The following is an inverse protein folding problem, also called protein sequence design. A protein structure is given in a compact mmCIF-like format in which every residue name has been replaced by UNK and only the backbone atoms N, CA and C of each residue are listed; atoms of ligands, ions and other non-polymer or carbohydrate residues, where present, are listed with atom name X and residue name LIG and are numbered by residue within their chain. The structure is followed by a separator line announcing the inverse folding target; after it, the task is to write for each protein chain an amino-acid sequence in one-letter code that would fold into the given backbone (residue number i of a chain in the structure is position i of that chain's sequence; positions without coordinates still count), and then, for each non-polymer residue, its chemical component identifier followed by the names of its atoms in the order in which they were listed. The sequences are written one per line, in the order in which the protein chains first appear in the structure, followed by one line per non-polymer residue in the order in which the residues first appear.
data_IF_221538766297
#
_entry.id   IF_221538766297
#
_cell.length_a   1.000
_cell.length_b   1.000
_cell.length_c   1.000
_cell.angle_alpha   90.00
_cell.angle_beta   90.00
_cell.angle_gamma   90.00
#
_symmetry.space_group_name_H-M   'P 1'
#
loop_
_entity.id
_entity.type
_entity.pdbx_description
1 polymer ?
#
# COMPACT_ATOMS: atom_id res chain seq x y z
N UNK A 1 11.73 -12.89 16.11
CA UNK A 1 11.32 -11.40 15.38
C UNK A 1 9.63 -10.83 14.68
N UNK A 2 9.55 -9.65 15.46
CA UNK A 2 7.88 -9.13 15.83
C UNK A 2 7.90 -8.74 14.22
N UNK A 3 6.60 -8.45 13.56
CA UNK A 3 6.09 -7.57 12.81
C UNK A 3 5.43 -6.47 12.98
N UNK A 4 5.23 -5.70 12.90
CA UNK A 4 4.17 -4.10 12.69
C UNK A 4 3.46 -4.70 11.60
N UNK A 5 2.31 -5.02 11.91
CA UNK A 5 1.00 -5.15 10.47
C UNK A 5 0.07 -4.44 10.12
N UNK A 6 0.18 -4.20 8.96
CA UNK A 6 -0.64 -3.45 8.37
C UNK A 6 -1.40 -4.05 7.15
N UNK A 7 -3.00 -4.05 7.11
CA UNK A 7 -4.00 -4.61 6.35
C UNK A 7 -4.34 -3.67 5.35
N UNK A 8 -4.42 -4.33 4.01
CA UNK A 8 -5.16 -2.65 3.27
C UNK A 8 -5.34 -3.61 2.28
N UNK A 9 -5.98 -2.71 0.62
CA UNK A 9 -6.11 -2.96 -0.60
C UNK A 9 -5.06 -2.05 -1.30
N UNK A 10 -4.59 -0.82 -1.14
CA UNK A 10 -3.51 -0.16 -1.29
C UNK A 10 -3.85 -0.18 -3.15
N UNK A 11 -4.41 0.42 -3.54
CA UNK A 11 -5.38 0.44 -5.17
C UNK A 11 -4.87 1.74 -5.82
N UNK A 12 -3.63 2.49 -5.93
CA UNK A 12 -2.20 2.01 -5.82
C UNK A 12 -1.51 2.22 -4.50
N UNK A 13 0.12 1.83 -4.16
CA UNK A 13 0.67 2.14 -3.30
C UNK A 13 1.02 3.81 -3.53
N UNK A 14 1.21 4.38 -2.06
CA UNK A 14 1.49 5.49 -3.02
C UNK A 14 1.97 6.29 -1.18
N UNK A 15 2.47 7.72 -1.13
CA UNK A 15 3.34 8.18 -0.33
C UNK A 15 2.67 8.43 1.30
N UNK A 16 1.44 8.06 1.32
CA UNK A 16 0.69 7.96 2.42
C UNK A 16 1.06 6.70 3.06
N UNK A 17 0.46 6.00 2.37
CA UNK A 17 0.79 4.55 3.33
C UNK A 17 2.37 4.16 4.08
N UNK A 18 3.77 4.51 3.09
CA UNK A 18 4.66 4.44 3.08
C UNK A 18 5.63 5.26 4.33
N UNK A 19 4.69 6.58 4.39
CA UNK A 19 4.79 7.22 5.65
C UNK A 19 4.79 6.31 6.84
N UNK A 20 3.79 5.70 7.12
CA UNK A 20 3.26 4.85 7.97
C UNK A 20 4.17 3.30 8.33
N UNK A 21 4.48 2.72 7.32
CA UNK A 21 5.33 2.08 7.28
C UNK A 21 6.79 2.17 7.61
N UNK A 22 7.18 3.68 7.32
CA UNK A 22 8.85 4.09 7.43
C UNK A 22 8.43 4.58 8.95
N UNK A 23 7.52 5.30 9.55
CA UNK A 23 7.56 5.60 10.85
C UNK A 23 8.21 3.93 11.91
N UNK A 24 8.17 2.83 11.53
CA UNK A 24 8.75 2.11 12.10
C UNK A 24 9.91 1.45 11.92
N UNK A 25 9.76 0.85 10.33
CA UNK A 25 11.19 0.89 9.61
C UNK A 25 12.58 1.61 9.46
N UNK A 26 12.33 3.04 10.42
CA UNK A 26 13.63 3.99 10.78
C UNK A 26 13.62 3.90 11.54
N UNK A 27 13.08 2.63 13.13
CA UNK A 27 13.51 2.67 14.42
C UNK A 27 13.95 1.25 14.37
N UNK A 28 14.11 1.00 13.34
CA UNK A 28 14.86 -0.91 13.07
C UNK A 28 13.69 -1.71 13.83
N UNK A 29 11.75 -1.20 13.49
CA UNK A 29 11.42 -2.53 13.62
C UNK A 29 10.97 -2.89 12.40
N UNK A 30 10.70 -4.61 12.32
CA UNK A 30 9.90 -5.02 10.76
C UNK A 30 8.92 -4.92 10.62
N UNK A 31 8.16 -4.19 9.41
CA UNK A 31 7.11 -4.08 8.76
C UNK A 31 6.60 -5.28 7.89
N UNK A 32 5.16 -5.68 8.27
CA UNK A 32 4.36 -6.51 7.40
C UNK A 32 3.85 -5.98 6.22
N UNK A 33 3.28 -6.24 5.15
CA UNK A 33 2.33 -5.27 4.52
C UNK A 33 1.55 -6.76 4.75
N UNK A 34 -0.08 -7.09 4.51
CA UNK A 34 -0.86 -7.55 4.23
C UNK A 34 -2.19 -7.17 3.44
N UNK A 35 -1.78 -7.60 1.84
CA UNK A 35 -2.67 -7.07 0.79
C UNK A 35 -4.08 -7.81 0.71
N UNK A 36 -5.60 -7.02 0.71
CA UNK A 36 -6.60 -7.85 0.64
C UNK A 36 -6.76 -8.53 -0.81
N UNK A 37 -6.95 -9.80 -0.56
CA UNK A 37 -6.91 -10.38 -2.59
C UNK A 37 -8.81 -10.23 -2.42
N UNK A 38 -8.86 -9.09 -3.26
CA UNK A 38 -10.11 -8.27 -3.70
C UNK A 38 -10.07 -8.56 -5.55
N UNK A 39 -11.32 -9.29 -5.94
CA UNK A 39 -11.83 -8.96 -7.05
C UNK A 39 -11.54 -7.85 -7.92
N UNK A 40 -11.10 -7.57 -9.03
CA UNK A 40 -10.84 -6.04 -8.96
C UNK A 40 -12.12 -5.12 -9.85
N UNK A 41 -12.23 -4.08 -9.59
CA UNK A 41 -13.33 -3.77 -9.83
C UNK A 41 -13.21 -1.99 -10.27
N UNK A 42 -13.57 -1.24 -10.55
CA UNK A 42 -13.96 -0.01 -11.18
C UNK A 42 -13.14 0.92 -10.13
N UNK A 43 -13.10 0.64 -8.86
CA UNK A 43 -12.30 1.38 -7.35
C UNK A 43 -11.48 0.44 -6.95
N UNK A 44 -11.08 -0.31 -7.46
CA UNK A 44 -10.03 -1.29 -7.21
C UNK A 44 -9.31 -2.13 -8.43
N UNK A 45 -8.91 -1.38 -9.33
CA UNK A 45 -8.00 -2.12 -10.88
C UNK A 45 -7.37 -2.99 -10.92
N UNK A 46 -6.62 -2.97 -9.41
CA UNK A 46 -5.37 -3.79 -9.75
C UNK A 46 -5.20 -5.26 -8.96
N UNK A 47 -4.93 -6.22 -9.08
CA UNK A 47 -5.14 -7.40 -8.89
C UNK A 47 -4.20 -7.26 -7.16
N UNK A 48 -4.22 -8.02 -6.48
CA UNK A 48 -3.40 -8.29 -5.07
C UNK A 48 -1.86 -8.55 -5.21
N UNK A 49 -1.78 -9.30 -6.45
CA UNK A 49 -0.21 -9.85 -6.91
C UNK A 49 0.48 -8.77 -7.78
N UNK A 50 -0.53 -8.07 -8.33
CA UNK A 50 -0.12 -6.43 -9.33
C UNK A 50 0.48 -5.36 -7.84
N UNK A 51 -0.73 -5.60 -6.77
CA UNK A 51 -0.38 -4.63 -5.81
C UNK A 51 1.21 -5.33 -5.19
N UNK A 52 1.24 -6.55 -4.67
CA UNK A 52 2.27 -6.92 -4.14
C UNK A 52 3.25 -6.72 -4.92
N UNK A 53 3.57 -6.97 -6.13
CA UNK A 53 5.01 -6.73 -7.24
C UNK A 53 5.33 -5.01 -7.39
N UNK A 54 4.30 -4.13 -6.59
CA UNK A 54 4.73 -2.54 -6.40
C UNK A 54 5.05 -2.47 -5.56
N UNK A 55 4.46 -3.18 -4.34
CA UNK A 55 5.04 -2.70 -3.07
C UNK A 55 6.76 -3.27 -3.12
N UNK A 56 6.89 -4.66 -3.63
CA UNK A 56 8.16 -5.57 -3.49
C UNK A 56 9.39 -5.09 -4.53
N UNK A 57 8.55 -3.64 -5.25
CA UNK A 57 9.87 -3.05 -6.21
C UNK A 57 10.09 -1.49 -5.30
N UNK A 58 8.82 -0.93 -4.61
CA UNK A 58 9.62 -0.02 -3.33
C UNK A 58 9.98 -0.50 -2.57
N UNK A 59 10.22 -1.37 -2.05
CA UNK A 59 10.96 -1.99 -0.84
C UNK A 59 12.22 -3.00 -1.00
N UNK A 60 12.24 -3.10 -2.51
CA UNK A 60 13.33 -4.41 -2.91
C UNK A 60 14.61 -3.95 -2.15
N UNK A 61 14.92 -3.15 -1.72
CA UNK A 61 16.32 -3.26 -0.63
C UNK A 61 16.13 -3.33 0.92
N UNK A 62 14.78 -3.16 1.76
CA UNK A 62 14.56 -3.38 2.76
C UNK A 62 14.61 -4.72 3.63
N UNK A 63 15.20 -4.83 4.40
CA UNK A 63 15.70 -6.76 5.15
C UNK A 63 14.49 -6.44 6.21
N UNK A 64 13.63 -5.63 6.11
CA UNK A 64 12.92 -5.40 7.79
C UNK A 64 11.75 -5.58 7.13
N UNK A 65 11.44 -5.29 5.51
CA UNK A 65 9.54 -5.50 4.83
C UNK A 65 9.46 -7.00 4.75
N UNK A 66 8.26 -7.11 4.87
CA UNK A 66 7.61 -8.43 4.32
C UNK A 66 6.70 -8.16 3.61
N UNK A 67 6.14 -8.42 2.48
CA UNK A 67 4.67 -8.29 1.46
C UNK A 67 4.06 -10.49 2.07
N UNK A 68 2.94 -9.97 2.07
CA UNK A 68 2.15 -10.85 1.96
C UNK A 68 0.75 -10.95 0.93
N UNK A 69 -0.03 -12.09 0.52
CA UNK A 69 -1.34 -11.70 0.31
C UNK A 69 -2.20 -12.68 1.50
N UNK A 70 -3.35 -11.69 1.64
CA UNK A 70 -4.24 -11.91 2.41
C UNK A 70 -5.91 -12.77 2.03
N UNK A 71 -6.87 -13.71 2.26
CA UNK A 71 -7.86 -13.58 1.50
C UNK A 71 -8.94 -12.50 1.61
N UNK A 72 -9.60 -11.94 1.39
CA UNK A 72 -10.28 -10.69 1.42
C UNK A 72 -11.15 -10.98 3.37
N UNK A 73 -11.09 -10.01 3.43
CA UNK A 73 -11.66 -10.29 4.87
C UNK A 73 -12.53 -9.06 5.38
N UNK A 74 -13.76 -9.72 6.45
CA UNK A 74 -14.99 -9.08 7.23
C UNK A 74 -14.57 -8.01 8.31
N UNK A 75 -13.30 -8.44 9.00
CA UNK A 75 -12.86 -7.89 10.53
C UNK A 75 -11.32 -8.44 10.55
N UNK A 76 -11.28 -7.52 11.31
CA UNK A 76 -9.46 -7.97 12.06
C UNK A 76 -10.14 -8.48 13.61
N UNK A 77 -10.24 -10.01 14.39
CA UNK A 77 -10.66 -9.92 15.61
C UNK A 77 -9.62 -10.31 16.47
N UNK A 78 -9.66 -10.06 17.34
CA UNK A 78 -8.47 -10.31 18.33
C UNK A 78 -9.44 -10.58 20.21
N UNK A 79 -8.37 -11.84 20.50
CA UNK A 79 -9.24 -11.96 22.02
C UNK A 79 -8.38 -11.70 22.92
N UNK A 80 -8.67 -12.09 24.23
CA UNK A 80 -8.01 -11.79 25.55
C UNK A 80 -6.02 -12.09 25.62
N UNK A 81 -5.35 -11.13 25.75
CA UNK A 81 -3.92 -11.99 25.94
C UNK A 81 -3.35 -12.04 24.59
N UNK A 82 -3.01 -11.40 23.33
CA UNK A 82 -3.02 -11.79 21.86
C UNK A 82 -1.66 -11.70 21.57
N UNK A 83 -0.81 -10.97 22.53
CA UNK A 83 0.76 -11.07 22.61
C UNK A 83 1.01 -9.99 21.47
N UNK A 84 0.31 -8.69 21.10
CA UNK A 84 0.43 -7.91 20.78
C UNK A 84 -0.15 -6.89 21.01
N UNK A 85 0.18 -5.32 20.36
CA UNK A 85 -0.48 -4.02 20.35
C UNK A 85 -1.28 -3.65 19.76
N UNK A 86 -2.66 -2.73 19.32
CA UNK A 86 -3.59 -2.59 18.54
C UNK A 86 -3.27 -0.99 18.65
N UNK A 87 -2.58 -0.89 17.75
CA UNK A 87 -2.42 1.01 17.80
C UNK A 87 -3.07 1.35 16.37
N UNK A 88 -3.40 2.72 16.63
CA UNK A 88 -4.09 3.72 15.54
C UNK A 88 -2.67 4.72 15.33
N UNK A 89 -2.43 4.77 14.63
CA UNK A 89 -1.44 5.44 13.94
C UNK A 89 -2.43 6.84 12.89
N UNK A 90 -1.70 8.07 13.28
CA UNK A 90 -2.04 9.22 12.43
C UNK A 90 -0.99 9.46 11.47
N UNK A 91 -0.81 10.47 10.38
CA UNK A 91 -0.36 11.19 9.50
C UNK A 91 -0.29 12.35 9.70
N UNK A 92 0.27 13.35 9.18
CA UNK A 92 0.46 15.00 8.99
C UNK A 92 -1.04 15.04 7.90
N UNK A 93 -2.02 15.97 8.35
CA UNK A 93 -2.95 16.11 7.41
C UNK A 93 -2.75 16.41 5.76
N UNK A 94 -1.40 16.88 5.31
CA UNK A 94 -0.83 16.92 4.10
C UNK A 94 -0.66 15.61 3.56
N UNK A 95 -0.25 14.46 4.22
CA UNK A 95 0.21 13.36 3.98
C UNK A 95 -1.31 12.39 3.95
N UNK A 96 -2.50 12.73 4.87
CA UNK A 96 -3.38 12.49 4.51
C UNK A 96 -4.48 12.95 3.40
N UNK A 97 -4.10 13.57 2.89
CA UNK A 97 -4.88 14.22 1.75
C UNK A 97 -4.55 13.21 0.60
N UNK A 98 -3.38 13.00 0.31
CA UNK A 98 -2.50 12.10 -0.48
C UNK A 98 -3.89 11.08 -0.45
N UNK A 99 -4.39 11.03 -2.10
CA UNK A 99 -5.38 9.93 -2.39
C UNK A 99 -5.24 8.62 -3.45
N UNK A 100 -5.46 7.51 -3.29
CA UNK A 100 -5.04 6.64 -4.23
C UNK A 100 -6.32 6.56 -5.81
N UNK A 101 -7.48 7.25 -5.15
CA UNK A 101 -8.65 7.53 -6.30
C UNK A 101 -8.10 8.93 -6.65
N UNK A 102 -7.52 10.03 -6.59
CA UNK A 102 -6.59 11.05 -7.37
C UNK A 102 -5.40 10.36 -8.21
N UNK A 103 -4.61 9.92 -7.63
CA UNK A 103 -3.77 9.19 -8.50
C UNK A 103 -4.20 8.38 -9.60
N UNK A 104 -5.18 7.53 -9.48
CA UNK A 104 -5.78 6.99 -10.50
C UNK A 104 -6.26 8.23 -11.73
N UNK A 105 -6.66 8.64 -11.31
CA UNK A 105 -7.63 9.80 -12.16
C UNK A 105 -6.37 10.73 -12.68
N UNK A 106 -5.30 11.16 -12.45
CA UNK A 106 -4.15 11.88 -12.84
C UNK A 106 -3.58 10.82 -14.07
N UNK A 107 -3.37 9.03 -13.34
CA UNK A 107 -2.59 8.44 -14.34
C UNK A 107 -3.49 8.25 -15.86
N UNK A 108 -4.71 8.26 -15.45
CA UNK A 108 -6.15 8.49 -16.70
C UNK A 108 -5.64 9.18 -17.80
N UNK A 109 -5.58 10.63 -16.56
CA UNK A 109 -5.58 11.90 -17.75
C UNK A 109 -4.57 12.05 -18.27
N UNK A 110 -3.40 11.09 -18.16
CA UNK A 110 -2.04 11.82 -18.64
C UNK A 110 -1.06 12.49 -18.27
N UNK A 111 -1.78 13.34 -16.72
CA UNK A 111 -1.37 14.19 -16.09
C UNK A 111 -0.07 13.29 -15.41
N UNK A 112 1.35 14.23 -14.56
CA UNK A 112 2.14 13.84 -13.89
C UNK A 112 2.39 14.16 -12.73
N UNK A 113 1.34 14.94 -12.07
CA UNK A 113 1.18 15.36 -10.51
C UNK A 113 1.36 13.93 -9.73
N UNK A 114 0.85 13.22 -10.08
CA UNK A 114 0.73 11.82 -9.32
C UNK A 114 2.33 10.95 -8.70
N UNK A 115 3.16 11.55 -9.60
CA UNK A 115 4.76 11.22 -9.62
C UNK A 115 5.13 11.87 -8.13
N UNK A 116 4.51 12.51 -7.78
CA UNK A 116 4.95 13.45 -6.46
C UNK A 116 4.31 12.49 -5.10
N UNK A 117 2.93 11.85 -5.40
CA UNK A 117 2.10 11.04 -4.54
C UNK A 117 3.13 9.45 -4.76
N UNK A 118 3.81 9.05 -5.68
CA UNK A 118 4.21 7.68 -5.57
C UNK A 118 5.59 7.66 -5.37
N UNK A 119 6.47 6.20 -5.01
CA UNK A 119 7.95 6.16 -5.24
C UNK A 119 7.81 6.24 -6.54
N UNK A 120 9.45 6.53 -6.78
CA UNK A 120 9.64 6.63 -8.35
C UNK A 120 10.30 5.36 -8.97
N UNK A 121 10.29 4.40 -8.48
CA UNK A 121 10.80 3.55 -8.72
C UNK A 121 9.46 2.52 -9.40
N UNK A 122 8.17 2.90 -9.38
CA UNK A 122 6.95 2.13 -10.04
C UNK A 122 6.24 3.23 -10.19
N UNK A 123 6.79 4.27 -11.16
CA UNK A 123 5.87 5.10 -11.73
C UNK A 123 5.11 4.50 -13.44
N UNK A 124 6.49 4.00 -14.16
CA UNK A 124 6.30 2.96 -15.34
C UNK A 124 5.50 2.23 -15.05
N UNK A 125 5.67 1.45 -14.44
CA UNK A 125 4.70 -0.04 -13.67
C UNK A 125 3.35 -0.16 -13.63
N UNK A 126 3.70 1.25 -12.27
CA UNK A 126 2.20 1.80 -12.48
C UNK A 126 1.13 2.33 -13.28
N UNK A 127 1.71 3.25 -14.31
CA UNK A 127 1.18 3.60 -15.32
C UNK A 127 0.65 2.53 -16.32
N UNK A 128 1.30 1.58 -16.32
CA UNK A 128 1.14 0.79 -17.52
C UNK A 128 0.16 -0.56 -16.92
N UNK A 129 -0.19 -0.71 -15.83
CA UNK A 129 -0.70 -1.31 -15.30
C UNK A 129 -1.88 -0.99 -15.37
N UNK A 130 -2.24 0.35 -14.66
CA UNK A 130 -3.47 1.28 -14.45
C UNK A 130 -4.03 1.31 -16.32
N UNK A 131 -3.09 1.65 -17.00
CA UNK A 131 -4.16 1.87 -18.04
C UNK A 131 -4.13 0.79 -18.66
N UNK A 132 -3.62 -0.50 -19.01
CA UNK A 132 -4.35 -1.59 -19.07
C UNK A 132 -5.88 -2.36 -18.70
N UNK A 133 -6.12 -1.58 -17.62
CA UNK A 133 -7.70 -1.74 -17.09
C UNK A 133 -8.43 -0.69 -17.88
N UNK A 134 -8.28 -0.09 -18.71
CA UNK A 134 -8.93 0.37 -19.54
C UNK A 134 -9.32 -0.67 -20.63
N UNK A 135 -10.78 -0.91 -20.59
CA UNK A 135 -11.53 -1.61 -20.98
C UNK A 135 -12.82 -1.00 -21.75
#
# INVERSE_FOLDING_TARGET
MRYNLFIGRYQSPHRGHMELFNTFLQQGKPVLIAIRDIEPDESNPLTAQEVKELWDTVYSNQPLMKVIIIPDIASVNYGRGVGYEVNQLQVPDNISAISATEIRKQVMAGETGWKEMVDRSIHEKLSQLLRSKQK
#
